data_IF_143244990855
#
_entry.id   IF_143244990855
#
_cell.length_a   1.000
_cell.length_b   1.000
_cell.length_c   1.000
_cell.angle_alpha   90.00
_cell.angle_beta   90.00
_cell.angle_gamma   90.00
#
_symmetry.space_group_name_H-M   'P 1'
#
loop_
_entity.id
_entity.type
_entity.pdbx_description
1 polymer ?
#
# COMPACT_ATOMS: atom_id res chain seq x y z
N UNK A 1 3.34 -9.54 11.96
CA UNK A 1 2.25 -9.99 10.97
C UNK A 1 3.49 -10.08 9.68
N UNK A 2 3.82 -8.29 9.33
CA UNK A 2 4.07 -8.66 8.27
C UNK A 2 5.33 -9.33 7.55
N UNK A 3 6.79 -8.96 8.71
CA UNK A 3 7.99 -9.58 8.73
C UNK A 3 7.72 -11.22 8.74
N UNK A 4 6.87 -11.56 9.70
CA UNK A 4 6.12 -12.83 9.71
C UNK A 4 5.58 -13.73 8.51
N UNK A 5 4.87 -12.59 7.60
CA UNK A 5 4.42 -12.94 6.39
C UNK A 5 5.92 -13.06 5.22
N UNK A 6 6.71 -12.10 5.39
CA UNK A 6 7.68 -12.14 4.27
C UNK A 6 8.59 -13.04 4.61
N UNK A 7 8.83 -13.36 5.93
CA UNK A 7 10.18 -14.32 6.35
C UNK A 7 9.54 -15.91 6.73
N UNK A 8 8.77 -16.06 7.43
CA UNK A 8 7.97 -17.45 7.72
C UNK A 8 7.14 -17.97 7.02
N UNK A 9 6.27 -17.05 6.50
CA UNK A 9 4.98 -17.47 5.44
C UNK A 9 5.96 -18.18 4.14
N UNK A 10 5.23 -19.95 4.27
CA UNK A 10 5.53 -20.56 3.18
C UNK A 10 4.21 -20.40 1.77
N UNK A 11 3.37 -19.59 1.93
CA UNK A 11 2.28 -19.46 1.09
C UNK A 11 2.82 -18.41 -0.19
N UNK A 12 2.63 -18.87 -1.88
CA UNK A 12 2.92 -18.19 -2.66
C UNK A 12 2.43 -16.93 -2.94
N UNK A 13 0.53 -17.05 -2.56
CA UNK A 13 -0.07 -16.11 -2.38
C UNK A 13 -0.05 -15.40 -1.08
N UNK A 14 -0.55 -13.88 -0.85
CA UNK A 14 -1.01 -13.52 0.19
C UNK A 14 -1.79 -12.17 -0.13
N UNK A 15 -2.95 -12.47 0.56
CA UNK A 15 -4.19 -11.44 0.36
C UNK A 15 -3.89 -10.85 1.77
N UNK A 16 -4.16 -9.22 1.57
CA UNK A 16 -3.75 -7.88 2.58
C UNK A 16 -4.82 -7.04 2.65
N UNK A 17 -5.66 -7.17 3.07
CA UNK A 17 -6.75 -6.13 3.79
C UNK A 17 -6.63 -4.52 4.25
N UNK A 18 -6.77 -3.92 3.77
CA UNK A 18 -6.98 -2.12 4.40
C UNK A 18 -5.64 -1.97 5.36
N UNK A 19 -4.63 -2.32 4.48
CA UNK A 19 -3.00 -2.44 5.30
C UNK A 19 -2.71 -0.79 5.57
N UNK A 20 -3.30 0.44 5.00
CA UNK A 20 -3.43 1.24 5.31
C UNK A 20 -3.72 1.68 6.63
N UNK A 21 -5.11 1.16 7.34
CA UNK A 21 -5.20 1.04 8.68
C UNK A 21 -4.48 0.45 10.04
N UNK A 22 -3.68 -0.20 9.49
CA UNK A 22 -2.10 -1.05 10.22
C UNK A 22 -1.40 -0.02 11.24
N UNK A 23 -1.41 1.41 10.64
CA UNK A 23 -0.48 2.07 11.13
C UNK A 23 1.03 2.14 11.45
N UNK A 24 1.24 1.43 10.04
CA UNK A 24 2.85 1.08 9.67
C UNK A 24 3.01 1.76 7.81
N UNK A 25 4.17 1.70 7.91
CA UNK A 25 5.08 2.29 6.75
C UNK A 25 4.10 1.08 5.93
N UNK A 26 3.33 1.78 4.73
CA UNK A 26 2.87 0.33 3.66
C UNK A 26 3.77 0.41 2.44
N UNK A 27 4.70 1.69 2.14
CA UNK A 27 5.34 1.86 1.34
C UNK A 27 6.73 0.53 1.50
N UNK A 28 7.09 0.19 2.51
CA UNK A 28 8.48 -0.43 3.05
C UNK A 28 7.44 -1.85 3.35
N UNK A 29 6.50 -2.03 3.74
CA UNK A 29 5.66 -3.42 3.88
C UNK A 29 5.38 -3.80 3.06
N UNK A 30 5.09 -3.87 2.08
CA UNK A 30 4.27 -3.92 0.51
C UNK A 30 5.99 -4.35 0.05
N UNK A 31 7.24 -3.41 -0.12
CA UNK A 31 8.10 -3.61 -0.68
C UNK A 31 9.04 -4.79 -0.35
N UNK A 32 8.97 -5.31 1.15
CA UNK A 32 9.75 -6.22 1.48
C UNK A 32 8.98 -7.80 1.56
N UNK A 33 7.32 -7.36 0.69
CA UNK A 33 6.58 -8.82 0.38
C UNK A 33 7.28 -8.99 -1.02
N UNK A 34 6.66 -8.00 -1.74
CA UNK A 34 7.25 -8.13 -3.13
C UNK A 34 9.10 -8.90 -3.26
N UNK A 35 9.72 -8.12 -2.36
CA UNK A 35 11.05 -9.08 -2.40
C UNK A 35 11.32 -10.69 -2.07
N UNK A 36 10.41 -11.24 -2.20
CA UNK A 36 10.14 -12.77 -1.97
C UNK A 36 10.01 -13.64 -2.47
N UNK A 37 9.24 -13.16 -3.86
CA UNK A 37 8.65 -13.81 -4.69
C UNK A 37 7.08 -14.11 -4.71
N UNK A 38 6.83 -13.45 -3.66
CA UNK A 38 5.15 -13.86 -3.45
C UNK A 38 4.31 -12.99 -3.84
N UNK A 39 3.26 -13.45 -4.74
CA UNK A 39 2.12 -12.86 -5.36
C UNK A 39 1.18 -12.06 -3.97
N UNK A 40 1.16 -10.94 -3.84
CA UNK A 40 0.37 -9.56 -3.15
C UNK A 40 -0.26 -9.63 -3.50
N UNK A 41 -2.12 -9.73 -3.13
CA UNK A 41 -2.97 -9.19 -3.58
C UNK A 41 -3.26 -8.03 -2.24
N UNK A 42 -3.71 -6.51 -2.70
CA UNK A 42 -4.31 -5.79 -1.70
C UNK A 42 -5.64 -5.38 -2.07
N UNK A 43 -6.30 -5.40 -1.09
CA UNK A 43 -7.73 -4.83 -1.23
C UNK A 43 -7.69 -3.47 -0.55
N UNK A 44 -8.02 -2.49 -1.21
CA UNK A 44 -7.59 -1.27 -0.12
C UNK A 44 -8.57 0.11 -0.58
N UNK A 45 -9.28 0.81 0.02
CA UNK A 45 -9.74 1.85 -0.87
C UNK A 45 -8.91 3.56 -1.01
N UNK A 46 -7.64 3.07 -0.43
CA UNK A 46 -6.50 4.11 -0.34
C UNK A 46 -5.80 3.83 -1.74
N UNK A 47 -5.91 5.52 -2.19
CA UNK A 47 -5.33 5.53 -4.28
C UNK A 47 -4.04 5.41 -3.81
N UNK A 48 -3.04 5.93 -2.69
CA UNK A 48 -1.85 5.77 -3.21
C UNK A 48 -1.53 4.31 -3.07
N UNK A 49 -1.91 3.56 -2.12
CA UNK A 49 -1.81 1.82 -2.22
C UNK A 49 -2.23 1.48 -3.27
N UNK A 50 -3.51 1.89 -4.16
CA UNK A 50 -3.97 1.43 -4.98
C UNK A 50 -2.99 1.47 -6.40
N UNK A 51 -2.20 2.90 -6.25
CA UNK A 51 -1.58 3.26 -7.14
C UNK A 51 0.20 3.03 -7.39
N UNK A 52 0.41 1.78 -6.20
CA UNK A 52 1.42 1.19 -5.96
C UNK A 52 1.08 -0.07 -6.85
N UNK A 53 0.08 -0.52 -7.62
CA UNK A 53 0.65 -1.38 -8.40
C UNK A 53 0.22 -0.90 -9.57
N UNK A 54 0.80 -1.92 -10.67
CA UNK A 54 0.88 -1.63 -12.00
C UNK A 54 -0.44 -1.99 -12.75
N UNK A 55 -1.20 -2.93 -11.91
CA UNK A 55 -2.62 -3.50 -12.35
C UNK A 55 -3.68 -3.65 -11.67
N UNK A 56 -4.82 -3.18 -11.69
CA UNK A 56 -5.95 -3.23 -10.48
C UNK A 56 -7.09 -3.57 -11.11
N UNK A 57 -7.58 -4.96 -9.84
CA UNK A 57 -9.02 -5.09 -10.03
C UNK A 57 -10.11 -3.82 -9.75
N UNK A 58 -10.91 -3.72 -10.01
CA UNK A 58 -11.82 -2.89 -9.96
C UNK A 58 -13.34 -3.59 -9.45
N UNK A 59 -13.80 -3.48 -8.28
CA UNK A 59 -14.93 -4.37 -7.73
C UNK A 59 -16.20 -2.99 -7.67
N UNK A 60 -17.19 -3.54 -8.48
CA UNK A 60 -18.59 -2.98 -8.37
C UNK A 60 -19.74 -3.39 -8.66
N UNK A 61 -20.76 -3.31 -7.98
CA UNK A 61 -22.08 -4.05 -7.62
C UNK A 61 -21.96 -5.31 -7.05
N UNK A 62 -20.90 -5.90 -6.58
CA UNK A 62 -21.18 -6.77 -5.73
C UNK A 62 -19.72 -7.72 -6.73
N UNK A 63 -19.33 -7.45 -7.89
CA UNK A 63 -18.86 -8.41 -8.45
C UNK A 63 -17.37 -7.35 -9.39
N UNK A 64 -16.67 -8.01 -10.12
CA UNK A 64 -15.41 -7.53 -11.00
C UNK A 64 -15.96 -6.39 -12.07
N UNK A 65 -15.87 -5.60 -11.97
CA UNK A 65 -16.08 -4.65 -12.54
C UNK A 65 -15.36 -4.38 -13.65
N UNK A 66 -13.92 -4.25 -13.72
CA UNK A 66 -12.43 -3.98 -14.46
C UNK A 66 -11.43 -4.47 -13.68
N UNK A 67 -10.41 -4.63 -15.13
CA UNK A 67 -8.61 -5.01 -14.70
C UNK A 67 -8.45 -3.82 -15.30
N UNK A 68 -7.68 -3.07 -14.66
CA UNK A 68 -7.39 -2.02 -14.94
C UNK A 68 -5.67 -1.91 -14.93
N UNK A 69 -5.01 -0.61 -15.82
CA UNK A 69 -3.74 -0.85 -15.89
C UNK A 69 -3.09 0.72 -15.49
N UNK A 70 -1.99 0.77 -14.98
CA UNK A 70 -1.69 2.14 -13.79
C UNK A 70 -1.15 3.04 -15.53
N UNK A 71 -2.15 4.11 -15.67
CA UNK A 71 -2.13 5.25 -17.09
C UNK A 71 -0.74 6.19 -16.57
N UNK A 72 0.07 6.79 -17.29
CA UNK A 72 1.28 7.84 -17.37
C UNK A 72 1.18 8.80 -16.33
N UNK A 73 -0.80 9.05 -16.27
CA UNK A 73 -1.04 10.21 -15.95
C UNK A 73 -1.27 9.87 -13.99
N UNK A 74 -1.81 8.32 -13.91
CA UNK A 74 -1.72 7.60 -12.85
C UNK A 74 -0.48 7.75 -12.27
N UNK A 75 0.50 7.57 -12.85
CA UNK A 75 2.04 7.37 -12.50
C UNK A 75 2.60 8.78 -11.49
N UNK A 76 2.15 9.89 -12.40
CA UNK A 76 2.83 11.20 -11.99
C UNK A 76 1.94 11.31 -10.80
N UNK A 77 0.47 10.95 -10.80
CA UNK A 77 -0.18 11.32 -9.49
C UNK A 77 0.09 10.75 -8.34
N UNK A 78 0.54 9.07 -8.58
CA UNK A 78 1.12 8.38 -7.84
C UNK A 78 2.21 8.69 -6.98
N UNK A 79 3.09 9.28 -8.02
CA UNK A 79 4.34 10.50 -7.30
C UNK A 79 4.47 11.34 -5.84
N UNK A 80 3.38 12.14 -6.71
CA UNK A 80 2.37 13.14 -5.87
C UNK A 80 2.08 12.93 -4.89
N UNK A 81 1.18 11.59 -4.58
CA UNK A 81 0.55 11.11 -3.50
C UNK A 81 1.62 10.59 -2.57
N UNK A 82 2.62 9.82 -3.06
CA UNK A 82 3.88 9.86 -2.06
C UNK A 82 4.59 10.58 -1.12
N UNK A 83 4.71 11.71 -2.11
CA UNK A 83 4.97 12.93 -1.15
C UNK A 83 4.39 13.53 -0.21
N UNK A 84 2.66 13.34 -0.80
CA UNK A 84 1.83 13.68 0.94
C UNK A 84 2.11 12.83 1.60
N UNK A 85 2.53 11.27 1.52
CA UNK A 85 2.05 10.24 2.79
C UNK A 85 3.48 10.51 3.53
N UNK A 86 4.55 10.91 2.80
CA UNK A 86 5.91 10.71 3.31
C UNK A 86 5.24 12.32 4.36
N UNK A 87 5.19 12.82 4.14
CA UNK A 87 5.05 14.75 4.95
C UNK A 87 4.00 13.65 5.98
N UNK A 88 2.84 13.21 5.90
CA UNK A 88 2.27 12.55 6.82
C UNK A 88 2.82 11.68 7.78
N UNK A 89 3.62 10.90 7.27
CA UNK A 89 4.77 9.76 8.28
C UNK A 89 5.76 11.07 8.98
N UNK A 90 5.95 12.23 8.21
CA UNK A 90 6.97 12.99 9.54
C UNK A 90 6.05 13.52 10.28
N UNK A 91 5.20 13.92 10.43
CA UNK A 91 3.99 14.57 11.22
C UNK A 91 3.62 13.53 12.41
N UNK A 92 3.37 12.44 11.50
CA UNK A 92 3.04 11.10 12.88
C UNK A 92 4.14 10.98 13.79
N UNK A 93 5.55 10.94 12.98
CA UNK A 93 6.73 10.69 13.67
C UNK A 93 7.05 11.77 14.96
N UNK A 94 6.96 13.34 14.94
CA UNK A 94 7.02 13.83 15.67
C UNK A 94 5.87 13.74 16.92
N UNK A 95 4.54 13.93 16.42
CA UNK A 95 3.78 13.43 17.14
C UNK A 95 3.88 12.12 18.32
N UNK A 96 4.37 11.05 17.36
CA UNK A 96 4.61 10.15 18.81
C UNK A 96 5.54 10.18 19.86
N UNK A 97 6.63 11.64 19.16
CA UNK A 97 7.78 11.76 20.24
C UNK A 97 7.19 13.24 20.73
N UNK A 98 5.67 13.04 20.94
CA UNK A 98 4.90 14.04 21.91
C UNK A 98 5.77 15.57 21.27
N UNK A 99 5.77 15.94 20.44
CA UNK A 99 6.32 17.33 19.59
C UNK A 99 5.52 18.20 19.14
N UNK A 100 4.89 19.18 19.08
CA UNK A 100 3.64 20.18 18.59
C UNK A 100 4.22 20.38 17.05
N UNK A 101 3.13 20.26 16.36
CA UNK A 101 2.93 20.36 14.76
C UNK A 101 2.90 22.23 14.36
N UNK A 102 3.62 22.77 13.99
CA UNK A 102 3.66 24.19 13.99
C UNK A 102 3.29 24.22 12.57
#
# INVERSE_FOLDING_TARGET
>A
MIADIALLCDSPIVLIDEIENAGIDKERALGLLQRRDKLVLVVTHDPHTALMSRRRIVMGGGAVWAVVERSPREANLYAELGEMYRRQQAYQALLRRGDYLT
#
